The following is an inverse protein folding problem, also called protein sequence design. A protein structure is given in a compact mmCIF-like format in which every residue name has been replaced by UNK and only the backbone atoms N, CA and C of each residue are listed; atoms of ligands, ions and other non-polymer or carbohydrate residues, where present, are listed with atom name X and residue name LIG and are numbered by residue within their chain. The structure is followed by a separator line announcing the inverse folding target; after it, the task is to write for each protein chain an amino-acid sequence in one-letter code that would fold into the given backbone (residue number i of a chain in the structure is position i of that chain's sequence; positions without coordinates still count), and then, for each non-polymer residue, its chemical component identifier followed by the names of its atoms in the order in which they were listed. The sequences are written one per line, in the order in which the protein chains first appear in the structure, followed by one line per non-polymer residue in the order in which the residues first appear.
data_IF_985543115057
#
_entry.id   IF_985543115057
#
_cell.length_a   1.000
_cell.length_b   1.000
_cell.length_c   1.000
_cell.angle_alpha   90.00
_cell.angle_beta   90.00
_cell.angle_gamma   90.00
#
_symmetry.space_group_name_H-M   'P 1'
#
loop_
_entity.id
_entity.type
_entity.pdbx_description
1 polymer ?
#
# COMPACT_ATOMS: atom_id res chain seq x y z
N UNK A 1 12.40 13.40 -3.75
CA UNK A 1 10.84 13.19 -3.17
C UNK A 1 11.25 12.90 -1.70
N UNK A 2 10.61 12.82 -0.44
CA UNK A 2 11.02 12.80 0.61
C UNK A 2 11.17 11.36 1.21
N UNK A 3 12.96 10.88 1.71
CA UNK A 3 13.45 10.03 2.15
C UNK A 3 12.58 9.05 3.20
N UNK A 4 12.60 9.85 4.13
CA UNK A 4 11.66 9.67 5.89
C UNK A 4 10.49 10.01 5.87
N UNK A 5 10.05 9.55 6.91
CA UNK A 5 8.80 9.96 7.39
C UNK A 5 8.61 11.43 7.88
N UNK A 6 10.13 11.80 9.14
CA UNK A 6 10.22 12.99 9.57
C UNK A 6 9.82 14.52 7.79
N UNK A 7 11.00 13.72 7.03
CA UNK A 7 11.34 14.51 5.27
C UNK A 7 9.97 14.56 5.03
N UNK A 8 9.18 13.86 4.64
CA UNK A 8 7.40 14.07 4.54
C UNK A 8 6.77 14.77 5.18
N UNK A 9 6.99 14.80 6.25
CA UNK A 9 5.91 14.91 7.09
C UNK A 9 6.34 16.96 7.49
N UNK A 10 7.77 17.06 7.02
CA UNK A 10 8.12 18.37 7.30
C UNK A 10 8.08 19.42 5.96
N UNK A 11 8.17 18.41 4.70
CA UNK A 11 7.99 18.88 3.47
C UNK A 11 6.07 19.52 3.30
N UNK A 12 5.34 18.37 4.21
CA UNK A 12 4.13 18.53 3.84
C UNK A 12 3.60 19.08 4.67
N UNK A 13 3.71 19.94 5.82
CA UNK A 13 3.41 20.81 6.75
C UNK A 13 3.81 22.28 5.98
N UNK A 14 5.04 22.33 5.50
CA UNK A 14 5.10 23.30 4.99
C UNK A 14 4.21 23.64 3.59
N UNK A 15 4.23 22.61 2.84
CA UNK A 15 3.10 23.22 1.76
C UNK A 15 1.53 23.53 2.09
N UNK A 16 1.14 22.94 3.31
CA UNK A 16 0.19 23.18 4.21
C UNK A 16 -0.14 24.75 4.60
N UNK A 17 1.11 24.75 5.09
CA UNK A 17 1.39 26.59 5.20
C UNK A 17 1.21 27.31 4.12
N UNK A 18 2.10 26.87 2.91
CA UNK A 18 2.24 27.75 1.91
C UNK A 18 1.16 28.35 0.95
N UNK A 19 0.90 27.09 0.88
CA UNK A 19 -0.73 26.93 -0.51
C UNK A 19 -2.05 26.69 0.20
N UNK A 20 -1.81 26.54 1.48
CA UNK A 20 -3.65 26.37 2.69
C UNK A 20 -4.29 25.00 1.84
N UNK A 21 -3.46 24.61 1.71
CA UNK A 21 -3.70 22.86 1.28
C UNK A 21 -4.62 22.00 2.05
N UNK A 22 -5.48 21.39 2.37
CA UNK A 22 -6.14 20.85 3.19
C UNK A 22 -5.31 19.63 4.12
N UNK A 23 -4.58 18.61 3.49
CA UNK A 23 -3.75 17.31 3.51
C UNK A 23 -2.45 17.28 2.92
N UNK A 24 -1.30 17.19 4.61
CA UNK A 24 -0.16 16.90 3.77
C UNK A 24 -0.19 15.24 3.40
N UNK A 25 -0.93 14.90 3.76
CA UNK A 25 -0.72 12.91 3.18
C UNK A 25 -2.45 12.25 3.17
N UNK A 26 -2.01 11.63 2.65
CA UNK A 26 -4.04 10.41 2.19
C UNK A 26 -3.22 9.31 2.23
N UNK A 27 -3.65 8.26 2.78
CA UNK A 27 -4.02 7.19 2.49
C UNK A 27 -5.14 6.14 2.99
N UNK A 28 -5.07 4.99 2.63
CA UNK A 28 -6.25 3.67 3.75
C UNK A 28 -5.62 3.61 4.81
N UNK A 29 -6.77 4.08 5.64
CA UNK A 29 -6.84 3.72 6.96
C UNK A 29 -8.01 3.25 7.95
N UNK A 30 -8.91 3.28 7.27
CA UNK A 30 -10.09 2.04 7.39
C UNK A 30 -9.87 0.70 7.82
N UNK A 31 -10.75 0.18 8.33
CA UNK A 31 -10.53 -1.09 9.18
C UNK A 31 -10.97 -1.93 8.16
N UNK A 32 -9.89 -2.16 7.60
CA UNK A 32 -10.27 -3.49 6.48
C UNK A 32 -8.98 -3.98 5.80
N UNK A 33 -8.78 -4.45 4.70
CA UNK A 33 -7.97 -4.94 3.73
C UNK A 33 -6.49 -4.67 3.54
N UNK A 34 -6.81 -2.73 3.35
CA UNK A 34 -6.01 -1.87 2.63
C UNK A 34 -5.81 -0.87 3.74
N UNK A 35 -6.30 -0.93 4.82
CA UNK A 35 -5.55 -0.53 6.09
C UNK A 35 -4.41 -1.48 6.29
N UNK A 36 -4.93 -2.32 6.89
CA UNK A 36 -3.78 -3.66 6.56
C UNK A 36 -2.42 -3.26 6.03
N UNK A 37 -2.54 -3.50 4.82
CA UNK A 37 -1.44 -3.56 3.86
C UNK A 37 -0.64 -1.89 4.18
N UNK A 38 -1.31 -0.68 4.48
CA UNK A 38 -0.32 0.43 4.93
C UNK A 38 -0.08 0.35 6.54
N UNK A 39 -0.96 -0.40 7.42
CA UNK A 39 0.24 -0.33 8.07
C UNK A 39 1.42 -1.34 8.25
N UNK A 40 1.45 -2.60 7.41
CA UNK A 40 2.08 -3.16 7.54
C UNK A 40 3.28 -2.44 6.83
N UNK A 41 3.29 -1.75 5.99
CA UNK A 41 3.98 -1.11 5.74
C UNK A 41 4.80 -0.46 6.30
N UNK A 42 4.04 0.63 7.08
CA UNK A 42 4.81 1.21 8.46
C UNK A 42 5.72 0.56 9.28
N UNK A 43 5.04 -0.93 9.72
CA UNK A 43 5.84 -1.27 10.11
C UNK A 43 7.66 -2.07 9.28
N UNK A 44 7.19 -2.45 8.55
CA UNK A 44 8.45 -2.72 7.71
C UNK A 44 9.24 -2.10 7.74
N UNK A 45 8.66 -0.36 7.00
CA UNK A 45 9.22 0.84 6.95
C UNK A 45 10.50 1.01 8.27
N UNK A 46 10.04 1.04 9.12
CA UNK A 46 10.70 1.11 10.78
C UNK A 46 11.56 -0.07 10.91
N UNK A 47 11.61 -0.88 10.19
CA UNK A 47 12.54 -2.46 10.55
C UNK A 47 11.74 -3.50 11.01
N UNK A 48 10.49 -3.60 11.41
CA UNK A 48 9.79 -4.55 12.05
C UNK A 48 9.03 -5.33 11.30
N UNK A 49 9.10 -7.05 11.79
CA UNK A 49 8.08 -7.76 10.99
C UNK A 49 7.13 -8.44 11.89
N UNK A 50 6.39 -9.19 11.21
CA UNK A 50 5.35 -9.47 11.66
C UNK A 50 5.34 -11.40 12.14
N UNK A 51 5.81 -12.42 11.52
CA UNK A 51 5.97 -13.55 11.56
C UNK A 51 7.47 -14.08 11.34
N UNK A 52 7.97 -14.90 12.89
CA UNK A 52 9.32 -15.12 11.97
C UNK A 52 9.38 -16.26 11.18
N UNK A 53 10.77 -15.69 10.22
CA UNK A 53 11.04 -16.04 9.04
C UNK A 53 11.22 -17.88 8.98
N UNK A 54 11.78 -17.97 9.58
CA UNK A 54 12.02 -19.82 10.24
C UNK A 54 11.42 -20.41 10.78
N UNK A 55 10.26 -20.04 11.12
CA UNK A 55 8.42 -20.19 12.13
C UNK A 55 7.58 -19.71 12.61
N UNK A 56 6.96 -20.42 11.51
CA UNK A 56 5.87 -19.19 11.21
C UNK A 56 4.70 -19.56 11.93
N UNK A 57 4.80 -20.24 13.19
CA UNK A 57 3.66 -20.43 14.55
C UNK A 57 4.63 -19.39 15.70
N UNK A 58 5.67 -18.48 15.10
CA UNK A 58 5.94 -17.59 16.13
C UNK A 58 5.80 -16.23 15.27
N UNK A 59 5.31 -15.23 16.73
CA UNK A 59 4.73 -13.50 15.92
C UNK A 59 5.73 -13.10 16.54
N UNK A 60 6.14 -12.00 15.85
CA UNK A 60 7.94 -11.22 16.53
C UNK A 60 7.34 -10.14 16.09
N UNK A 61 6.33 -9.33 16.35
CA UNK A 61 5.80 -8.04 15.82
C UNK A 61 6.55 -7.07 17.24
N UNK A 62 5.93 -7.56 18.33
CA UNK A 62 6.73 -6.84 19.40
C UNK A 62 8.28 -6.40 19.76
N UNK A 63 8.32 -5.13 18.86
CA UNK A 63 9.87 -4.96 18.51
C UNK A 63 9.76 -3.55 18.82
N UNK A 64 10.51 -2.58 19.27
CA UNK A 64 10.87 -1.77 19.02
C UNK A 64 10.90 -0.79 17.11
N UNK A 65 11.17 -1.74 16.59
CA UNK A 65 11.17 -1.22 15.54
C UNK A 65 9.31 -1.53 14.65
N UNK A 66 8.68 -2.33 15.09
CA UNK A 66 7.41 -2.33 14.93
C UNK A 66 6.48 -1.29 15.73
N UNK A 67 6.92 -0.63 16.76
CA UNK A 67 6.42 0.36 17.58
C UNK A 67 7.05 1.95 16.92
N UNK A 68 7.85 2.62 16.29
CA UNK A 68 8.75 3.08 15.66
C UNK A 68 7.73 3.32 14.40
N UNK A 69 7.19 2.11 13.62
CA UNK A 69 6.60 2.36 12.55
C UNK A 69 4.89 2.68 12.70
N UNK A 70 4.44 2.57 13.94
CA UNK A 70 2.69 2.81 14.18
C UNK A 70 2.95 4.11 14.75
N UNK A 71 3.97 4.55 15.73
CA UNK A 71 4.45 6.18 16.02
C UNK A 71 4.56 6.79 14.79
N UNK A 72 5.09 6.61 14.15
CA UNK A 72 4.95 7.32 12.33
C UNK A 72 3.72 7.33 11.75
N UNK A 73 3.01 6.65 11.84
CA UNK A 73 1.55 6.93 11.28
C UNK A 73 0.94 7.18 12.34
N UNK A 74 0.84 7.24 13.59
CA UNK A 74 0.15 7.71 14.69
C UNK A 74 0.35 9.62 14.56
N UNK A 75 1.47 9.69 14.74
CA UNK A 75 2.36 11.13 14.35
C UNK A 75 1.43 12.06 13.23
N UNK A 76 1.65 11.54 11.78
CA UNK A 76 0.84 11.75 10.84
C UNK A 76 -0.40 12.63 11.23
N UNK A 77 -1.15 12.30 11.97
CA UNK A 77 -2.56 12.68 12.38
C UNK A 77 -2.76 13.96 13.17
N UNK A 78 -1.79 13.33 14.99
CA UNK A 78 -1.23 14.53 15.72
C UNK A 78 -1.18 15.48 15.02
N UNK A 79 0.02 15.51 14.28
CA UNK A 79 1.05 17.01 14.05
C UNK A 79 -0.01 17.49 12.64
N UNK A 80 -1.77 17.05 11.94
CA UNK A 80 -2.21 17.50 11.21
C UNK A 80 -1.92 17.60 10.13
N UNK A 81 -0.81 16.62 9.40
CA UNK A 81 -0.59 16.07 8.50
C UNK A 81 -0.97 15.53 7.44
N UNK A 82 -1.80 14.76 8.03
CA UNK A 82 -3.60 13.86 7.96
C UNK A 82 -4.77 14.17 8.65
N UNK A 83 -6.02 14.16 7.56
CA UNK A 83 -6.74 14.06 8.68
C UNK A 83 -7.17 12.81 9.27
N UNK A 84 -7.56 13.00 10.49
CA UNK A 84 -8.67 11.80 11.07
C UNK A 84 -9.75 11.06 10.58
N UNK A 85 -9.99 11.90 9.21
CA UNK A 85 -10.79 10.69 8.70
C UNK A 85 -10.14 9.56 7.81
N UNK A 86 -8.94 10.23 7.47
CA UNK A 86 -8.04 8.59 7.40
C UNK A 86 -8.48 7.62 7.57
N UNK A 87 -8.73 7.66 9.07
CA UNK A 87 -9.27 6.25 9.69
C UNK A 87 -10.46 5.39 8.71
N UNK A 88 -11.12 6.29 8.24
CA UNK A 88 -12.13 5.73 6.64
C UNK A 88 -11.95 5.80 5.82
N UNK A 89 -10.41 6.36 5.42
CA UNK A 89 -10.28 6.41 4.05
C UNK A 89 -10.50 4.77 3.89
N UNK A 90 -10.90 4.36 2.64
CA UNK A 90 -10.38 3.38 1.07
C UNK A 90 -9.97 3.95 0.24
N UNK A 91 -8.91 3.11 -0.65
CA UNK A 91 -8.38 3.46 -2.13
C UNK A 91 -9.46 4.57 -2.70
N UNK A 92 -10.98 4.72 -3.21
CA UNK A 92 -12.18 5.67 -3.25
C UNK A 92 -11.49 7.22 -2.83
N UNK A 93 -11.66 7.25 -1.47
CA UNK A 93 -11.83 8.70 -0.94
C UNK A 93 -10.19 9.26 -0.69
N UNK A 94 -9.21 8.48 -0.26
CA UNK A 94 -7.60 8.78 -0.22
C UNK A 94 -7.32 9.57 -1.81
N UNK A 95 -8.16 8.36 -2.76
CA UNK A 95 -7.72 8.86 -4.55
C UNK A 95 -8.37 10.01 -4.77
N UNK A 96 -9.67 9.92 -4.53
CA UNK A 96 -10.69 11.40 -4.57
C UNK A 96 -9.55 12.57 -3.93
N UNK A 97 -9.72 12.43 -2.51
CA UNK A 97 -8.87 14.02 -2.32
C UNK A 97 -7.63 14.27 -3.00
N UNK A 98 -6.79 13.60 -3.42
CA UNK A 98 -5.46 13.61 -4.34
C UNK A 98 -5.87 14.33 -5.44
N UNK A 99 -7.00 13.68 -6.38
CA UNK A 99 -7.52 14.08 -7.60
C UNK A 99 -8.03 14.95 -7.49
N UNK A 100 -9.07 15.87 -6.43
CA UNK A 100 -9.27 17.13 -6.19
C UNK A 100 -8.24 18.21 -6.02
N UNK A 101 -6.77 17.65 -5.98
CA UNK A 101 -5.90 18.37 -4.91
C UNK A 101 -6.11 19.04 -3.71
N UNK A 102 -6.54 17.91 -3.25
CA UNK A 102 -6.63 18.45 -1.77
C UNK A 102 -5.39 18.01 -0.81
N UNK A 103 -4.45 17.04 -1.43
CA UNK A 103 -3.18 16.92 -0.82
C UNK A 103 -2.14 16.71 -1.73
N UNK A 104 -0.85 16.70 -1.61
CA UNK A 104 0.51 16.83 -1.56
C UNK A 104 1.27 15.51 -1.91
N UNK A 105 0.79 14.57 -0.89
CA UNK A 105 1.26 13.33 -0.88
C UNK A 105 0.15 12.15 -0.87
N UNK A 106 0.33 11.39 -1.74
CA UNK A 106 -0.59 10.03 -2.00
C UNK A 106 0.02 8.95 -1.97
N UNK A 107 -0.62 7.81 -0.87
CA UNK A 107 -0.24 6.69 -0.94
C UNK A 107 -1.53 6.22 -1.55
N UNK A 108 -1.36 5.39 -2.85
CA UNK A 108 -2.07 4.23 -3.42
C UNK A 108 -1.44 3.62 -4.80
N UNK A 109 -2.48 2.43 -5.20
CA UNK A 109 -1.89 1.44 -5.89
C UNK A 109 -1.38 2.42 -7.67
N UNK A 110 -0.43 1.15 -7.79
CA UNK A 110 -0.37 1.56 -9.71
C UNK A 110 -1.11 2.27 -10.58
N UNK A 111 -2.36 1.78 -10.72
CA UNK A 111 -3.82 2.46 -11.06
C UNK A 111 -3.96 3.87 -10.98
N UNK A 112 -3.22 4.19 -10.22
CA UNK A 112 -3.78 5.69 -9.96
C UNK A 112 -3.21 6.44 -10.89
N UNK A 113 -1.96 6.41 -11.23
CA UNK A 113 -1.37 6.59 -12.30
C UNK A 113 -2.21 6.82 -14.07
N UNK A 114 -2.76 6.16 -14.27
CA UNK A 114 -3.59 6.64 -15.38
C UNK A 114 -5.07 7.25 -15.11
N UNK A 115 -5.25 6.96 -13.83
CA UNK A 115 -6.41 8.08 -13.18
C UNK A 115 -5.79 9.64 -13.23
N UNK A 116 -5.07 9.63 -12.79
CA UNK A 116 -4.46 11.34 -13.02
C UNK A 116 -4.61 12.19 -13.96
N UNK A 117 -4.88 11.55 -15.18
CA UNK A 117 -4.93 12.42 -16.69
C UNK A 117 -6.64 12.50 -17.05
N UNK A 118 -7.44 11.34 -15.96
CA UNK A 118 -9.04 10.77 -16.47
C UNK A 118 -9.81 12.10 -15.89
N UNK A 119 -10.60 12.56 -16.65
CA UNK A 119 -11.37 13.28 -16.42
C UNK A 119 -12.89 12.68 -15.94
N UNK A 120 -12.76 11.36 -16.54
CA UNK A 120 -13.95 10.17 -16.04
C UNK A 120 -13.59 9.61 -14.60
N UNK A 121 -12.32 9.57 -14.30
CA UNK A 121 -12.16 9.04 -13.01
C UNK A 121 -12.63 10.68 -11.90
N UNK A 122 -12.66 11.29 -12.46
CA UNK A 122 -12.77 12.62 -11.81
C UNK A 122 -11.73 13.76 -11.18
N UNK A 123 -10.48 13.56 -11.98
CA UNK A 123 -9.18 14.17 -12.05
C UNK A 123 -9.77 15.79 -12.64
N UNK A 124 -9.22 16.57 -11.21
CA UNK A 124 -9.02 18.35 -11.37
C UNK A 124 -7.97 18.59 -11.91
N UNK A 125 -7.20 17.50 -12.05
CA UNK A 125 -5.50 18.19 -12.95
C UNK A 125 -5.93 18.12 -14.70
N UNK A 126 -5.21 18.82 -15.28
CA UNK A 126 -4.57 18.95 -16.61
C UNK A 126 -4.09 17.61 -17.34
N UNK A 127 -5.22 17.23 -18.40
CA UNK A 127 -4.23 15.56 -18.35
C UNK A 127 -2.97 16.29 -19.60
N UNK A 128 -3.15 17.51 -20.03
CA UNK A 128 -1.42 17.39 -20.48
C UNK A 128 -0.33 17.55 -19.80
N UNK A 129 -0.72 17.99 -18.62
CA UNK A 129 0.79 18.60 -17.67
C UNK A 129 0.58 17.88 -16.53
N UNK A 130 -0.38 17.38 -15.78
CA UNK A 130 -0.29 16.41 -14.84
C UNK A 130 0.76 15.46 -14.97
N UNK A 131 1.80 14.49 -15.53
CA UNK A 131 2.60 13.46 -15.93
C UNK A 131 3.71 14.34 -15.73
N UNK A 132 4.27 15.70 -15.77
CA UNK A 132 5.28 16.21 -15.37
C UNK A 132 5.09 17.15 -14.02
N UNK A 133 3.54 17.02 -12.93
CA UNK A 133 3.64 17.60 -11.92
C UNK A 133 3.54 16.94 -10.99
N UNK A 134 3.27 15.03 -10.96
CA UNK A 134 2.90 14.22 -10.26
C UNK A 134 4.15 13.36 -10.47
N UNK A 135 5.23 13.14 -9.35
CA UNK A 135 6.09 12.26 -9.28
C UNK A 135 5.62 10.48 -8.77
N UNK A 136 6.24 10.19 -8.63
CA UNK A 136 5.97 8.53 -7.84
C UNK A 136 7.33 8.13 -7.40
N UNK A 137 7.79 8.19 -6.09
CA UNK A 137 8.36 7.74 -5.14
C UNK A 137 8.12 6.13 -4.47
N UNK A 138 9.66 5.95 -3.95
CA UNK A 138 9.31 4.84 -3.02
C UNK A 138 8.46 5.21 -1.55
N UNK A 139 8.25 4.27 -0.89
CA UNK A 139 7.49 4.92 0.28
C UNK A 139 8.67 5.22 1.43
N UNK A 140 8.53 6.15 2.01
CA UNK A 140 9.40 6.84 3.13
C UNK A 140 9.76 5.66 4.35
N UNK A 141 10.97 5.87 4.82
CA UNK A 141 11.77 5.04 6.14
C UNK A 141 11.56 5.79 7.04
N UNK A 142 11.81 5.14 8.18
CA UNK A 142 12.45 5.76 9.47
C UNK A 142 13.62 5.97 9.61
N UNK A 143 13.93 5.24 9.19
CA UNK A 143 15.54 5.68 9.58
C UNK A 143 15.93 5.51 7.89
N UNK A 144 16.77 6.52 7.57
CA UNK A 144 17.40 7.43 6.11
C UNK A 144 18.35 6.17 5.83
N UNK A 145 18.76 5.63 4.55
CA UNK A 145 19.56 4.46 4.40
C UNK A 145 19.20 3.24 4.53
N UNK A 146 18.19 2.93 5.13
CA UNK A 146 17.57 2.02 4.82
C UNK A 146 16.52 1.21 3.85
N UNK A 147 15.71 0.17 3.81
CA UNK A 147 15.39 -0.28 2.68
C UNK A 147 14.22 -0.18 2.47
N UNK A 148 13.27 0.80 1.54
CA UNK A 148 11.57 0.92 1.73
C UNK A 148 10.86 -0.36 1.02
N UNK A 149 10.35 -0.69 1.51
CA UNK A 149 9.15 -1.92 1.89
C UNK A 149 7.95 -1.18 1.32
N UNK A 150 6.49 -2.19 0.18
CA UNK A 150 5.83 -1.85 -0.24
C UNK A 150 4.76 -3.31 -0.40
N UNK A 151 3.76 -3.06 -0.11
CA UNK A 151 2.92 -4.18 0.36
C UNK A 151 2.57 -4.70 -0.99
N UNK A 152 3.15 -6.46 -1.20
CA UNK A 152 2.37 -6.99 -2.46
C UNK A 152 1.04 -6.82 -2.34
N UNK A 153 0.64 -6.30 -3.63
CA UNK A 153 -1.27 -6.50 -3.76
C UNK A 153 -1.18 -7.52 -5.37
N UNK A 154 -2.32 -7.17 -5.85
CA UNK A 154 -2.30 -7.88 -7.38
C UNK A 154 -3.60 -9.22 -7.47
N UNK A 155 -3.64 -9.61 -8.35
CA UNK A 155 -4.72 -10.36 -8.76
C UNK A 155 -4.46 -11.57 -9.41
N UNK A 156 -4.90 -12.89 -8.56
CA UNK A 156 -4.53 -13.84 -9.63
C UNK A 156 -6.45 -15.01 -9.90
N UNK A 157 -5.62 -15.17 -10.99
CA UNK A 157 -6.89 -15.92 -11.51
C UNK A 157 -7.15 -17.51 -10.90
N UNK A 158 -8.14 -17.88 -10.44
CA UNK A 158 -8.55 -19.14 -9.76
C UNK A 158 -9.57 -19.85 -10.40
N UNK A 159 -9.78 -21.16 -11.30
CA UNK A 159 -10.40 -21.70 -11.55
C UNK A 159 -11.32 -22.96 -10.02
N UNK A 160 -12.74 -22.41 -10.02
CA UNK A 160 -13.24 -23.24 -9.27
C UNK A 160 -13.42 -24.47 -9.07
N UNK A 161 -12.75 -25.28 -8.54
CA UNK A 161 -12.82 -26.70 -8.57
C UNK A 161 -14.00 -27.30 -8.63
N UNK A 162 -15.24 -26.55 -8.61
CA UNK A 162 -16.57 -27.62 -9.20
C UNK A 162 -17.41 -26.84 -10.28
N UNK A 163 -16.41 -26.06 -11.04
CA UNK A 163 -16.90 -25.68 -12.08
C UNK A 163 -17.03 -27.13 -13.11
N UNK A 164 -18.37 -26.83 -14.02
CA UNK A 164 -18.65 -27.81 -15.12
C UNK A 164 -17.84 -27.24 -16.67
N UNK A 165 -17.17 -25.87 -16.13
CA UNK A 165 -16.81 -25.70 -17.47
C UNK A 165 -15.14 -24.56 -17.36
N UNK A 166 -14.10 -25.85 -16.84
CA UNK A 166 -12.71 -25.77 -16.69
C UNK A 166 -11.71 -25.41 -17.69
N UNK A 167 -12.44 -26.18 -19.24
CA UNK A 167 -11.23 -26.03 -20.23
C UNK A 167 -11.77 -24.56 -20.24
N UNK A 168 -12.72 -23.68 -20.82
CA UNK A 168 -13.24 -22.89 -21.08
C UNK A 168 -12.42 -21.91 -20.06
N UNK A 169 -12.78 -22.09 -19.08
CA UNK A 169 -12.45 -21.15 -17.74
C UNK A 169 -10.60 -20.73 -18.09
N UNK A 170 -9.98 -21.89 -18.64
CA UNK A 170 -8.50 -22.10 -18.69
C UNK A 170 -8.32 -20.88 -19.68
N UNK A 171 -8.88 -21.68 -20.97
CA UNK A 171 -8.88 -20.92 -22.16
C UNK A 171 -8.75 -19.13 -22.06
N UNK A 172 -10.06 -18.91 -21.02
CA UNK A 172 -10.17 -17.48 -20.67
C UNK A 172 -8.75 -16.99 -19.95
N UNK A 173 -8.46 -17.69 -18.72
CA UNK A 173 -7.21 -17.34 -18.13
C UNK A 173 -6.08 -17.09 -18.78
N UNK A 174 -5.77 -17.55 -20.60
CA UNK A 174 -4.67 -17.73 -21.17
C UNK A 174 -4.78 -16.94 -22.37
N UNK A 175 -6.26 -16.13 -22.37
CA UNK A 175 -6.48 -14.91 -23.39
C UNK A 175 -6.20 -13.65 -22.37
N UNK A 176 -6.64 -13.80 -20.93
CA UNK A 176 -6.54 -12.57 -19.90
C UNK A 176 -4.69 -12.82 -19.70
N UNK A 177 -4.17 -13.23 -20.09
CA UNK A 177 -2.48 -13.30 -19.57
C UNK A 177 -1.83 -13.44 -20.54
N UNK A 178 -2.14 -12.70 -22.34
CA UNK A 178 -1.55 -13.07 -23.05
C UNK A 178 -0.72 -12.10 -23.41
N UNK A 179 0.66 -12.46 -23.60
CA UNK A 179 1.37 -10.70 -24.08
C UNK A 179 0.63 -9.31 -24.43
N UNK A 180 -0.63 -9.50 -25.60
CA UNK A 180 -0.89 -8.17 -25.78
C UNK A 180 -2.40 -7.97 -25.12
N UNK A 181 -2.50 -8.96 -24.04
CA UNK A 181 -3.87 -8.28 -22.87
C UNK A 181 -3.01 -7.76 -21.86
N UNK A 182 -1.79 -8.20 -21.48
CA UNK A 182 -0.67 -7.19 -20.62
C UNK A 182 -0.31 -6.34 -20.52
N UNK A 183 0.38 -6.06 -22.16
CA UNK A 183 0.62 -4.71 -22.79
C UNK A 183 -0.48 -3.79 -22.74
N UNK A 184 -2.06 -4.29 -23.15
CA UNK A 184 -2.97 -3.48 -22.85
C UNK A 184 -3.35 -2.91 -21.69
N UNK A 185 -2.81 -3.30 -20.41
CA UNK A 185 -3.64 -3.39 -19.04
C UNK A 185 -2.18 -2.20 -18.56
N UNK A 186 -1.23 -2.77 -18.80
CA UNK A 186 0.01 -2.01 -18.49
C UNK A 186 0.38 -0.63 -19.41
N UNK A 187 0.03 -0.05 -20.27
CA UNK A 187 -0.52 1.13 -20.83
C UNK A 187 -1.54 1.49 -20.81
N UNK A 188 -3.04 1.49 -20.52
CA UNK A 188 -4.05 1.92 -20.50
C UNK A 188 -4.53 2.14 -19.15
N UNK A 189 -3.97 0.77 -18.03
CA UNK A 189 -4.77 1.13 -16.94
C UNK A 189 -3.64 1.10 -15.81
N UNK A 190 -2.44 1.37 -16.11
CA UNK A 190 -1.21 1.58 -15.32
C UNK A 190 -1.04 0.07 -14.37
N UNK A 191 -1.22 -1.07 -14.61
CA UNK A 191 -1.18 -2.01 -13.96
C UNK A 191 0.40 -2.70 -14.24
N UNK A 192 0.93 -3.19 -13.51
CA UNK A 192 2.05 -3.69 -13.00
C UNK A 192 1.84 -5.34 -13.69
N UNK A 193 2.62 -5.70 -14.82
CA UNK A 193 2.86 -7.29 -15.86
C UNK A 193 3.78 -8.08 -14.33
N UNK A 194 3.61 -9.18 -14.18
CA UNK A 194 4.50 -10.21 -13.24
C UNK A 194 5.59 -10.34 -13.55
N UNK A 195 6.07 -10.68 -14.91
CA UNK A 195 6.89 -10.91 -15.52
C UNK A 195 7.86 -9.52 -16.00
N UNK A 196 9.26 -10.18 -15.68
CA UNK A 196 10.74 -9.14 -15.41
C UNK A 196 10.68 -8.69 -17.17
N UNK A 197 10.36 -9.10 -18.21
CA UNK A 197 10.43 -8.95 -19.26
C UNK A 197 9.66 -7.84 -19.62
N UNK A 198 8.60 -7.22 -19.17
CA UNK A 198 7.96 -5.82 -19.43
C UNK A 198 8.73 -4.67 -18.40
N UNK A 199 9.40 -4.95 -17.62
CA UNK A 199 10.47 -3.61 -16.97
C UNK A 199 11.60 -3.53 -18.28
N UNK A 200 12.31 -4.86 -18.74
CA UNK A 200 13.16 -4.06 -19.42
C UNK A 200 12.86 -3.96 -21.04
N UNK A 201 11.54 -3.98 -21.64
CA UNK A 201 11.16 -3.38 -22.72
C UNK A 201 11.03 -2.27 -23.10
N UNK A 202 12.48 -1.20 -23.60
CA UNK A 202 12.41 0.01 -23.91
C UNK A 202 10.79 0.56 -24.46
N UNK A 203 10.41 -0.09 -25.31
CA UNK A 203 9.32 0.45 -25.76
C UNK A 203 8.19 0.67 -25.01
N UNK A 204 7.69 -0.35 -24.25
CA UNK A 204 6.70 -0.21 -23.26
C UNK A 204 6.76 0.92 -22.14
N UNK A 205 8.04 0.77 -21.34
CA UNK A 205 8.43 2.40 -20.78
C UNK A 205 8.63 3.61 -21.32
N UNK A 206 8.76 3.58 -22.63
CA UNK A 206 8.37 5.03 -23.24
C UNK A 206 6.71 5.03 -22.90
N UNK A 207 6.06 4.43 -23.34
CA UNK A 207 5.05 4.66 -23.10
C UNK A 207 4.02 3.98 -21.95
N UNK A 208 4.63 3.89 -20.86
CA UNK A 208 4.06 3.97 -19.15
C UNK A 208 5.52 3.99 -18.47
N UNK A 209 5.73 5.37 -18.36
CA UNK A 209 6.75 5.52 -17.53
C UNK A 209 6.73 4.70 -15.87
N UNK A 210 5.82 5.08 -15.55
CA UNK A 210 5.64 4.39 -13.67
C UNK A 210 6.10 3.00 -13.91
N UNK A 211 6.12 2.32 -15.03
CA UNK A 211 6.95 0.81 -15.21
C UNK A 211 8.62 0.89 -14.75
N UNK A 212 9.40 2.01 -14.95
CA UNK A 212 10.78 1.97 -14.50
C UNK A 212 10.90 2.09 -13.30
N UNK A 213 9.96 2.99 -12.56
CA UNK A 213 9.88 3.01 -11.05
C UNK A 213 9.06 1.55 -10.67
N UNK A 214 8.28 1.21 -11.11
CA UNK A 214 7.79 -0.29 -10.64
C UNK A 214 9.19 -1.25 -10.44
N UNK A 215 10.01 -1.25 -11.40
CA UNK A 215 10.86 -2.28 -11.79
C UNK A 215 11.61 -2.44 -10.82
N UNK A 216 12.45 -1.09 -10.26
CA UNK A 216 13.16 -0.92 -9.02
C UNK A 216 12.54 -1.16 -7.56
N UNK A 217 10.99 -1.14 -8.01
CA UNK A 217 10.26 -1.56 -6.64
C UNK A 217 10.34 -2.61 -6.05
N UNK A 218 9.84 -4.04 -7.08
CA UNK A 218 9.67 -5.52 -7.21
C UNK A 218 10.40 -5.93 -5.88
N UNK A 219 11.63 -5.37 -6.56
CA UNK A 219 12.57 -6.39 -4.92
C UNK A 219 12.74 -5.98 -3.87
N UNK A 220 11.76 -4.99 -3.61
CA UNK A 220 11.44 -4.64 -2.03
C UNK A 220 10.38 -4.55 -1.96
N UNK A 221 9.04 -5.50 -2.37
CA UNK A 221 7.90 -5.67 -2.44
C UNK A 221 7.90 -7.19 -0.90
N UNK A 222 6.65 -6.48 -0.08
CA UNK A 222 6.71 -8.10 0.89
C UNK A 222 5.14 -8.58 1.00
N UNK A 223 4.96 -9.90 0.75
CA UNK A 223 3.74 -10.38 0.97
C UNK A 223 3.09 -9.61 2.43
N UNK A 224 2.03 -9.41 2.98
CA UNK A 224 1.37 -9.91 4.22
C UNK A 224 2.01 -10.90 4.85
N UNK A 225 1.59 -10.86 6.41
CA UNK A 225 2.20 -12.20 6.65
C UNK A 225 1.48 -13.67 6.08
N UNK A 226 2.33 -14.62 5.74
CA UNK A 226 2.33 -15.69 5.01
C UNK A 226 1.69 -16.63 5.89
N UNK A 227 0.42 -16.80 6.12
CA UNK A 227 -0.25 -17.74 7.69
C UNK A 227 -1.25 -18.49 7.32
N UNK A 228 -1.67 -19.33 7.50
CA UNK A 228 -2.35 -20.36 6.81
C UNK A 228 -4.19 -19.76 8.02
N UNK A 229 -4.01 -18.96 8.67
CA UNK A 229 -5.37 -18.26 9.64
C UNK A 229 -4.57 -16.67 9.16
N UNK A 230 -4.08 -16.17 8.09
CA UNK A 230 -4.10 -14.70 7.90
C UNK A 230 -5.31 -14.26 7.84
N UNK A 231 -6.11 -14.50 7.11
CA UNK A 231 -7.67 -13.96 7.22
C UNK A 231 -8.29 -13.38 8.93
N UNK A 232 -7.93 -14.41 9.42
CA UNK A 232 -7.73 -14.50 11.04
C UNK A 232 -7.25 -13.28 11.62
N UNK A 233 -6.09 -13.32 11.13
CA UNK A 233 -4.79 -12.50 11.51
C UNK A 233 -5.23 -10.92 10.85
N UNK A 234 -5.45 -10.72 9.54
CA UNK A 234 -5.75 -9.52 9.19
C UNK A 234 -7.40 -8.78 9.60
N UNK A 235 -8.12 -9.10 10.26
CA UNK A 235 -8.92 -8.92 10.80
C UNK A 235 -8.58 -8.20 11.80
N UNK A 236 -7.67 -8.88 13.31
CA UNK A 236 -7.36 -8.22 14.05
C UNK A 236 -5.90 -7.55 13.81
N UNK A 237 -5.07 -7.06 12.96
CA UNK A 237 -4.74 -6.31 12.47
C UNK A 237 -5.40 -5.06 11.82
N UNK A 238 -6.73 -4.89 10.94
CA UNK A 238 -7.26 -4.14 10.65
C UNK A 238 -8.26 -3.45 12.02
N UNK A 239 -8.40 -3.79 12.59
CA UNK A 239 -9.02 -3.26 13.74
C UNK A 239 -7.67 -2.53 15.03
N UNK A 240 -6.76 -2.96 15.08
CA UNK A 240 -5.77 -2.24 16.15
C UNK A 240 -4.92 -1.32 15.61
N UNK A 241 -4.34 -1.71 13.96
CA UNK A 241 -4.09 -0.27 13.32
C UNK A 241 -5.06 1.01 12.91
N UNK A 242 -6.10 0.56 13.08
CA UNK A 242 -7.44 1.63 12.83
C UNK A 242 -7.60 2.11 14.55
N UNK A 243 -7.94 1.40 15.83
CA UNK A 243 -7.76 2.33 16.93
C UNK A 243 -6.52 2.91 17.21
N UNK A 244 -5.35 2.61 16.75
CA UNK A 244 -3.41 3.25 17.11
C UNK A 244 -3.72 4.80 15.95
N UNK A 245 -4.42 5.05 14.45
CA UNK A 245 -4.32 5.47 13.97
C UNK A 245 -5.21 6.39 14.85
N UNK A 246 -6.65 6.38 14.93
CA UNK A 246 -7.65 7.19 15.63
C UNK A 246 -6.78 8.13 16.91
N UNK A 247 -5.82 7.20 17.71
CA UNK A 247 -5.62 7.35 19.06
C UNK A 247 -6.53 6.85 19.88
N UNK A 248 -7.48 5.81 19.77
CA UNK A 248 -8.26 5.77 20.66
C UNK A 248 -7.27 4.55 21.08
N UNK A 249 -6.19 3.92 21.31
CA UNK A 249 -5.14 3.23 21.67
C UNK A 249 -3.98 3.77 21.31
N UNK A 250 -2.93 3.72 22.04
CA UNK A 250 -1.60 3.97 21.59
C UNK A 250 -0.82 2.95 21.17
N UNK A 251 0.07 3.69 20.18
CA UNK A 251 0.87 2.44 19.56
C UNK A 251 1.61 1.16 20.08
N UNK A 252 2.06 1.63 21.48
CA UNK A 252 2.47 0.56 22.67
C UNK A 252 1.61 -0.72 23.13
N UNK A 253 0.14 0.05 22.91
CA UNK A 253 -0.92 -1.21 23.45
C UNK A 253 -1.03 -1.94 22.16
N UNK A 254 -1.67 -1.07 21.21
CA UNK A 254 -2.02 -1.79 20.11
C UNK A 254 -1.04 -2.97 19.59
N UNK A 255 0.70 -2.87 19.42
CA UNK A 255 1.52 -3.52 19.18
C UNK A 255 1.54 -4.66 19.97
N UNK A 256 1.50 -4.41 21.47
CA UNK A 256 1.11 -5.68 22.52
C UNK A 256 0.13 -6.45 22.31
N UNK A 257 -1.03 -5.95 21.96
CA UNK A 257 -2.25 -6.52 21.79
C UNK A 257 -2.26 -7.39 20.37
N UNK A 258 -1.78 -6.60 19.19
CA UNK A 258 -1.64 -7.09 18.34
C UNK A 258 -0.77 -8.84 18.61
N UNK A 259 0.59 -8.74 19.26
CA UNK A 259 1.69 -9.71 19.45
C UNK A 259 0.75 -10.42 20.09
N UNK A 260 -0.02 -10.53 21.07
CA UNK A 260 -0.68 -11.39 22.12
C UNK A 260 -1.71 -12.50 20.96
N UNK A 261 -2.94 -11.16 19.99
CA UNK A 261 -3.63 -11.84 19.47
C UNK A 261 -3.22 -12.84 18.59
N UNK A 262 -2.10 -12.23 17.71
CA UNK A 262 -1.75 -13.19 16.77
C UNK A 262 -0.69 -14.07 17.01
N UNK A 263 -0.02 -14.10 18.19
CA UNK A 263 -0.33 -15.25 19.03
C UNK A 263 -0.78 -16.62 19.25
N UNK A 264 -1.88 -16.21 19.59
CA UNK A 264 -3.04 -17.07 19.88
C UNK A 264 -3.54 -17.65 18.55
N UNK A 265 -3.95 -17.04 17.57
CA UNK A 265 -3.87 -17.36 16.20
C UNK A 265 -3.27 -18.64 15.82
N UNK A 266 -1.63 -17.95 15.96
CA UNK A 266 -1.04 -18.90 15.09
C UNK A 266 -1.12 -20.18 15.89
N UNK A 267 -0.80 -20.22 17.20
CA UNK A 267 -1.10 -21.41 17.55
C UNK A 267 -2.16 -22.78 17.70
N UNK A 268 -3.42 -21.96 16.82
CA UNK A 268 -4.44 -23.04 17.05
C UNK A 268 -4.20 -24.33 16.46
N UNK A 269 -4.23 -25.02 17.27
CA UNK A 269 -4.24 -26.27 16.37
C UNK A 269 -5.74 -26.97 15.57
N UNK A 270 -5.14 -27.64 14.38
CA UNK A 270 -6.26 -28.08 13.74
C UNK A 270 -6.94 -28.85 14.62
N UNK A 271 -8.02 -29.27 14.62
CA UNK A 271 -8.95 -30.06 15.03
C UNK A 271 -9.50 -31.10 13.67
#
# INVERSE_FOLDING_TARGET
PPETWDELMSIAAKVQEDSGLPYGYVGQGAEYEGGVCNGCEFVWNAGGDFIDPDDSTKVILDSQESLAGLESEATLVADAITPLAMATYKETESLTAFLNQDAVFLRNWPYTYATLGDPAAGSTFDPKTVYDQVGVAPLPVNEKGTKSYRCLGGWSFLINNFSTKKEQAWEFIQYMTSPEVREFFAINESTLPPEKQYYEDKELLKKQPLLEVAGEAIASTKPRPVHRFYSDMSLKMAEEFNESLKGEEEPQDAISTLQDQLSRIAQTKTG
#
